data_IF_391938838575
#
_entry.id   IF_391938838575
#
_cell.length_a   1.000
_cell.length_b   1.000
_cell.length_c   1.000
_cell.angle_alpha   90.00
_cell.angle_beta   90.00
_cell.angle_gamma   90.00
#
_symmetry.space_group_name_H-M   'P 1'
#
loop_
_entity.id
_entity.type
_entity.pdbx_description
1 polymer ?
#
# COMPACT_ATOMS: atom_id res chain seq x y z
N UNK A 1 -3.97 -4.40 19.17
CA UNK A 1 -3.13 -3.00 19.44
C UNK A 1 -3.60 -1.85 18.28
N UNK A 2 -4.26 -0.62 18.82
CA UNK A 2 -4.33 0.34 17.84
C UNK A 2 -3.51 1.39 18.26
N UNK A 3 -3.37 2.97 17.35
CA UNK A 3 -2.18 3.31 17.22
C UNK A 3 -3.12 4.82 16.97
N UNK A 4 -2.13 5.88 17.46
CA UNK A 4 -2.84 6.60 17.80
C UNK A 4 -2.22 8.14 16.60
N UNK A 5 -2.21 9.11 16.62
CA UNK A 5 -2.21 10.02 15.64
C UNK A 5 -0.61 10.50 16.06
N UNK A 6 -0.25 10.49 17.37
CA UNK A 6 1.15 11.52 17.58
C UNK A 6 1.95 10.24 17.56
N UNK A 7 1.89 8.92 17.78
CA UNK A 7 2.72 7.88 17.14
C UNK A 7 3.02 7.88 16.00
N UNK A 8 1.80 7.93 15.42
CA UNK A 8 2.15 8.05 13.68
C UNK A 8 2.80 8.82 13.05
N UNK A 9 2.85 10.18 13.26
CA UNK A 9 4.06 11.23 13.49
C UNK A 9 5.12 10.99 13.89
N UNK A 10 5.51 10.32 15.05
CA UNK A 10 6.72 10.08 15.68
C UNK A 10 7.55 8.70 14.84
N UNK A 11 6.66 8.08 13.73
CA UNK A 11 6.98 7.03 13.20
C UNK A 11 7.48 7.60 11.69
N UNK A 12 6.23 8.56 10.95
CA UNK A 12 6.33 8.95 9.92
C UNK A 12 6.33 10.58 9.98
N UNK A 13 7.54 11.46 10.75
CA UNK A 13 7.32 12.72 10.68
C UNK A 13 6.67 13.61 9.06
N UNK A 14 7.48 12.97 7.89
CA UNK A 14 6.87 13.85 7.15
C UNK A 14 5.40 13.36 6.51
N UNK A 15 4.41 12.85 6.86
CA UNK A 15 2.62 12.69 6.71
C UNK A 15 2.56 14.11 7.27
N UNK A 16 2.28 15.26 8.32
CA UNK A 16 2.37 16.09 8.85
C UNK A 16 0.38 15.53 9.08
N UNK A 17 0.04 16.79 8.52
CA UNK A 17 -1.55 16.65 8.59
C UNK A 17 -2.38 15.35 8.46
N UNK A 18 -1.61 14.74 6.96
CA UNK A 18 -2.08 13.34 6.72
C UNK A 18 -2.46 12.19 7.84
N UNK A 19 -1.36 12.22 9.04
CA UNK A 19 -1.32 11.40 9.74
C UNK A 19 -2.51 11.18 10.92
N UNK A 20 -3.42 12.68 10.75
CA UNK A 20 -4.90 12.37 11.45
C UNK A 20 -5.70 12.08 10.18
N UNK A 21 -5.56 12.27 9.33
CA UNK A 21 -6.55 11.58 8.22
C UNK A 21 -6.29 10.39 8.28
N UNK A 22 -5.20 9.57 8.02
CA UNK A 22 -4.73 8.25 8.19
C UNK A 22 -5.53 7.25 9.30
N UNK A 23 -5.05 7.59 10.41
CA UNK A 23 -4.95 7.44 11.65
C UNK A 23 -6.39 6.44 12.31
N UNK A 24 -7.27 6.77 11.92
CA UNK A 24 -8.32 6.00 11.77
C UNK A 24 -9.06 4.57 11.32
N UNK A 25 -8.43 5.37 9.50
CA UNK A 25 -8.56 4.20 8.88
C UNK A 25 -7.70 2.68 8.59
N UNK A 26 -6.24 3.60 9.26
CA UNK A 26 -5.54 2.44 9.34
C UNK A 26 -6.00 0.71 10.23
N UNK A 27 -6.19 1.85 11.67
CA UNK A 27 -6.59 0.91 12.60
C UNK A 27 -7.90 0.00 12.59
N UNK A 28 -8.59 0.99 11.45
CA UNK A 28 -9.86 0.16 11.05
C UNK A 28 -9.37 -1.24 9.77
N UNK A 29 -8.38 -1.04 9.47
CA UNK A 29 -7.99 -1.77 8.21
C UNK A 29 -7.26 -2.86 8.69
N UNK A 30 -6.30 -2.55 10.10
CA UNK A 30 -5.50 -3.49 10.66
C UNK A 30 -6.28 -4.21 11.29
N UNK A 31 -7.04 -3.65 11.97
CA UNK A 31 -7.64 -4.72 12.65
C UNK A 31 -8.96 -5.97 11.95
N UNK A 32 -9.11 -5.18 10.96
CA UNK A 32 -9.84 -6.25 9.45
C UNK A 32 -8.93 -7.48 9.35
N UNK A 33 -7.68 -7.29 9.02
CA UNK A 33 -6.46 -7.94 8.54
C UNK A 33 -5.75 -9.00 9.51
N UNK A 34 -5.97 -8.69 11.06
CA UNK A 34 -5.14 -8.96 12.09
C UNK A 34 -3.72 -8.55 11.84
N UNK A 35 -3.58 -7.10 11.73
CA UNK A 35 -2.08 -6.69 11.84
C UNK A 35 -2.01 -5.80 13.19
N UNK A 36 -2.32 -6.57 13.77
CA UNK A 36 -2.79 -6.36 15.24
C UNK A 36 -1.35 -6.76 16.69
N UNK A 37 -0.64 -6.96 16.17
CA UNK A 37 0.92 -7.26 17.19
C UNK A 37 1.54 -5.73 16.92
N UNK A 38 2.73 -5.77 17.59
CA UNK A 38 4.03 -4.85 17.73
C UNK A 38 4.69 -5.10 16.43
N UNK A 39 4.71 -6.28 16.01
CA UNK A 39 6.14 -6.58 14.85
C UNK A 39 5.06 -6.52 13.54
N UNK A 40 3.93 -6.73 13.39
CA UNK A 40 2.93 -6.76 12.26
C UNK A 40 2.94 -5.26 11.54
N UNK A 41 2.28 -4.38 13.36
CA UNK A 41 1.85 -3.28 13.35
C UNK A 41 3.15 -1.92 12.61
N UNK A 42 4.28 -2.08 13.15
CA UNK A 42 5.45 -1.86 12.56
C UNK A 42 5.70 -2.27 11.24
N UNK A 43 5.63 -3.45 11.29
CA UNK A 43 6.48 -3.46 9.33
C UNK A 43 5.71 -2.88 8.56
N UNK A 44 3.86 -2.88 8.84
CA UNK A 44 3.02 -2.48 8.08
C UNK A 44 3.26 -0.91 7.85
N UNK A 45 3.23 -0.27 8.90
CA UNK A 45 3.38 1.01 8.74
C UNK A 45 4.62 1.60 8.05
N UNK A 46 5.48 1.01 7.99
CA UNK A 46 7.10 1.14 7.80
C UNK A 46 6.87 1.15 6.06
N UNK A 47 5.90 -0.05 5.62
CA UNK A 47 6.15 -0.70 4.12
C UNK A 47 4.83 0.81 3.55
N UNK A 48 4.16 1.01 4.07
CA UNK A 48 2.98 2.01 3.79
C UNK A 48 3.42 3.40 3.98
N UNK A 49 4.37 3.30 4.66
CA UNK A 49 5.52 4.94 4.49
C UNK A 49 6.44 5.40 3.89
N UNK A 50 6.88 4.20 3.50
CA UNK A 50 7.82 4.04 1.90
C UNK A 50 7.14 4.05 0.44
N UNK A 51 6.09 3.49 0.57
CA UNK A 51 5.62 3.16 -0.50
C UNK A 51 4.86 4.71 -1.24
N UNK A 52 4.00 4.87 -0.13
CA UNK A 52 3.12 6.65 0.02
C UNK A 52 4.04 8.16 0.01
N UNK A 53 5.20 7.64 0.19
CA UNK A 53 6.13 8.78 0.60
C UNK A 53 5.63 9.36 1.92
N UNK A 54 5.35 8.59 3.12
CA UNK A 54 4.40 8.69 3.90
C UNK A 54 2.97 9.47 3.75
N UNK A 55 2.14 9.11 3.03
CA UNK A 55 0.89 9.64 2.60
C UNK A 55 0.58 10.64 1.60
N UNK A 56 1.84 11.32 1.57
CA UNK A 56 2.01 12.29 0.63
C UNK A 56 1.33 11.76 -0.91
N UNK A 57 1.63 10.85 -1.19
CA UNK A 57 1.02 9.83 -2.59
C UNK A 57 0.59 9.06 -2.55
N UNK A 58 -1.04 9.10 -2.76
CA UNK A 58 -2.30 8.17 -2.85
C UNK A 58 -2.25 7.61 -4.56
N UNK A 59 -1.39 7.99 -5.38
CA UNK A 59 -1.72 7.26 -6.68
C UNK A 59 -0.20 7.91 -7.20
N UNK A 60 0.24 6.90 -8.21
CA UNK A 60 1.54 7.25 -9.14
C UNK A 60 1.13 8.47 -10.03
N UNK A 61 2.37 9.49 -9.87
CA UNK A 61 2.39 10.73 -11.01
C UNK A 61 2.98 9.90 -12.07
N UNK A 62 2.73 10.71 -13.44
CA UNK A 62 3.09 10.38 -14.60
C UNK A 62 2.13 11.10 -15.65
N UNK A 63 2.80 11.59 -16.99
CA UNK A 63 2.56 11.65 -17.63
C UNK A 63 1.71 10.69 -18.31
N UNK A 64 0.96 10.62 -19.23
CA UNK A 64 0.04 9.43 -20.33
C UNK A 64 1.34 9.29 -21.21
N UNK A 65 1.95 9.64 -21.31
CA UNK A 65 3.62 8.55 -22.26
C UNK A 65 4.06 7.50 -21.10
N UNK A 66 4.39 8.19 -19.60
CA UNK A 66 5.07 7.54 -18.80
C UNK A 66 3.81 6.53 -18.83
N UNK A 67 2.60 6.02 -18.56
CA UNK A 67 1.61 5.46 -18.07
C UNK A 67 1.74 4.61 -19.04
N UNK A 68 1.80 4.68 -20.42
CA UNK A 68 1.04 3.90 -21.41
C UNK A 68 2.21 2.62 -21.62
N UNK A 69 3.24 2.81 -20.37
CA UNK A 69 3.71 1.06 -20.25
C UNK A 69 2.87 0.09 -19.66
N UNK A 70 1.65 0.43 -19.50
CA UNK A 70 0.92 0.12 -18.41
C UNK A 70 -0.24 -0.68 -20.00
N UNK A 71 -0.27 0.58 -20.94
CA UNK A 71 -1.23 -0.13 -21.90
C UNK A 71 -1.01 -1.31 -22.82
N UNK A 72 0.21 -1.31 -23.14
CA UNK A 72 0.54 -2.16 -24.29
C UNK A 72 1.44 -3.31 -24.04
N UNK A 73 1.73 -4.54 -24.65
CA UNK A 73 2.75 -5.25 -24.46
C UNK A 73 2.88 -6.38 -23.20
N UNK A 74 3.87 -6.90 -22.59
CA UNK A 74 3.98 -7.93 -21.97
C UNK A 74 3.65 -7.70 -20.56
N UNK A 75 3.89 -6.21 -19.97
CA UNK A 75 3.32 -5.69 -18.55
C UNK A 75 1.97 -5.67 -18.75
N UNK A 76 1.20 -4.77 -19.62
CA UNK A 76 -0.19 -4.89 -19.55
C UNK A 76 -0.98 -6.33 -19.64
N UNK A 77 -0.64 -7.04 -20.04
CA UNK A 77 -0.87 -8.82 -19.92
C UNK A 77 -0.37 -9.30 -18.45
N UNK A 78 0.43 -9.28 -18.06
CA UNK A 78 0.65 -9.56 -16.59
C UNK A 78 -0.15 -9.12 -15.60
N UNK A 79 -0.51 -7.70 -16.02
CA UNK A 79 -1.82 -6.65 -15.11
C UNK A 79 -2.97 -6.96 -15.23
N UNK A 80 -3.21 -8.15 -16.43
CA UNK A 80 -4.47 -8.09 -16.64
C UNK A 80 -5.07 -7.11 -17.38
N UNK A 81 -4.11 -5.95 -18.61
CA UNK A 81 -5.00 -5.19 -18.85
C UNK A 81 -5.15 -5.81 -20.40
N UNK A 82 -6.12 -5.36 -20.99
CA UNK A 82 -6.37 -5.47 -22.37
C UNK A 82 -4.85 -4.63 -22.71
N UNK A 83 -4.29 -5.57 -24.54
CA UNK A 83 -2.87 -5.59 -24.54
C UNK A 83 -3.05 -4.47 -25.58
N UNK A 84 -4.40 -3.85 -25.50
CA UNK A 84 -4.40 -2.89 -26.67
C UNK A 84 -3.81 -1.05 -26.20
N UNK A 85 -3.71 -0.19 -26.70
CA UNK A 85 -3.59 1.12 -26.40
C UNK A 85 -5.00 2.09 -26.37
N UNK A 86 -5.54 1.44 -25.19
CA UNK A 86 -7.28 1.72 -25.02
C UNK A 86 -7.55 3.01 -23.31
N UNK A 87 -6.52 3.09 -22.65
CA UNK A 87 -6.22 3.75 -21.99
C UNK A 87 -6.50 3.03 -20.61
N UNK A 88 -6.25 1.55 -20.88
CA UNK A 88 -6.27 0.70 -19.52
C UNK A 88 -5.45 1.00 -18.38
N UNK A 89 -4.21 1.51 -18.47
CA UNK A 89 -2.66 1.81 -18.20
C UNK A 89 -2.94 3.00 -17.39
N UNK A 90 -4.00 4.38 -18.17
CA UNK A 90 -3.85 5.39 -17.41
C UNK A 90 -5.27 5.03 -16.34
N UNK A 91 -6.08 4.16 -16.50
CA UNK A 91 -7.49 3.53 -15.76
C UNK A 91 -6.65 3.28 -14.76
N UNK A 92 -6.20 2.12 -14.67
CA UNK A 92 -5.33 1.53 -13.48
C UNK A 92 -3.98 1.13 -13.28
N UNK A 93 -3.60 2.72 -13.11
CA UNK A 93 -2.32 3.16 -12.83
C UNK A 93 -2.34 3.07 -11.32
N UNK A 94 -1.08 2.79 -10.69
CA UNK A 94 -0.74 3.04 -9.71
C UNK A 94 -1.89 3.53 -8.27
N UNK A 95 -2.74 3.04 -7.24
CA UNK A 95 -2.98 3.58 -6.37
C UNK A 95 -2.76 2.99 -4.84
N UNK A 96 -3.30 3.66 -4.21
CA UNK A 96 -3.41 3.55 -2.12
C UNK A 96 -2.29 3.95 -1.91
N UNK A 97 -2.46 2.98 -0.65
CA UNK A 97 -0.84 3.09 -0.08
C UNK A 97 0.56 2.36 -0.26
N UNK A 98 -0.11 0.90 -1.48
CA UNK A 98 0.54 0.15 -1.75
C UNK A 98 0.51 -0.18 -3.10
N UNK A 99 0.70 1.21 -3.76
CA UNK A 99 0.56 1.01 -5.33
C UNK A 99 -0.43 0.06 -6.14
N UNK A 100 -1.64 -0.62 -5.40
CA UNK A 100 -2.39 -1.50 -6.52
C UNK A 100 -2.12 -0.50 -7.83
N UNK A 101 -1.77 -1.36 -9.06
CA UNK A 101 -1.88 -1.52 -10.48
C UNK A 101 -2.13 -2.73 -11.06
N UNK A 102 -3.24 -1.95 -12.39
CA UNK A 102 -3.15 -2.98 -13.19
C UNK A 102 -5.18 -3.80 -12.97
N UNK A 103 -5.65 -4.00 -14.43
CA UNK A 103 -7.32 -4.38 -13.63
C UNK A 103 -7.34 -5.24 -13.23
N UNK A 104 -6.41 -6.39 -13.38
CA UNK A 104 -6.94 -7.73 -12.67
C UNK A 104 -6.74 -7.49 -11.30
N UNK A 105 -5.59 -6.79 -11.15
CA UNK A 105 -5.18 -6.44 -9.61
C UNK A 105 -6.19 -5.44 -8.65
N UNK A 106 -7.06 -4.24 -9.36
CA UNK A 106 -8.30 -3.76 -8.84
C UNK A 106 -9.52 -4.59 -8.94
N UNK A 107 -9.74 -5.70 -10.10
CA UNK A 107 -10.92 -6.71 -10.09
C UNK A 107 -10.68 -7.47 -8.47
N UNK A 108 -9.79 -8.30 -8.41
CA UNK A 108 -9.14 -8.67 -7.42
C UNK A 108 -9.46 -8.08 -5.87
N UNK A 109 -8.98 -6.75 -5.99
CA UNK A 109 -8.99 -5.83 -4.64
C UNK A 109 -10.78 -5.43 -4.69
N UNK A 110 -11.12 -5.24 -5.23
CA UNK A 110 -12.53 -4.25 -5.32
C UNK A 110 -13.45 -5.69 -4.95
N UNK A 111 -13.50 -7.12 -4.89
CA UNK A 111 -14.06 -8.47 -4.84
C UNK A 111 -13.70 -8.05 -3.33
N UNK A 112 -12.28 -8.60 -2.89
CA UNK A 112 -12.14 -8.54 -1.82
C UNK A 112 -12.77 -7.61 -0.59
N UNK A 113 -12.56 -5.84 -0.37
CA UNK A 113 -13.16 -4.87 0.00
C UNK A 113 -15.12 -4.59 -0.48
N UNK A 114 -15.46 -5.41 -1.24
CA UNK A 114 -17.00 -4.77 -2.11
C UNK A 114 -16.93 -3.36 -2.77
N UNK A 115 -16.13 -3.29 -3.62
CA UNK A 115 -15.58 -2.07 -4.02
C UNK A 115 -15.93 -2.16 -5.56
N UNK A 116 -16.83 -1.62 -6.28
CA UNK A 116 -16.32 -1.61 -7.96
C UNK A 116 -15.51 -0.86 -8.39
N UNK A 117 -13.94 -1.41 -8.29
CA UNK A 117 -12.95 -0.68 -8.73
C UNK A 117 -12.75 -1.07 -10.30
N UNK A 118 -13.35 -1.56 -11.41
CA UNK A 118 -13.08 -1.12 -12.14
C UNK A 118 -14.22 -0.15 -13.12
N UNK A 119 -14.94 0.32 -12.48
CA UNK A 119 -15.92 1.60 -12.85
C UNK A 119 -15.02 2.36 -11.99
N UNK A 120 -14.81 2.24 -10.72
CA UNK A 120 -14.27 3.62 -9.63
C UNK A 120 -13.33 3.41 -9.02
N UNK A 121 -12.15 3.27 -9.81
CA UNK A 121 -10.55 2.94 -9.30
C UNK A 121 -10.03 4.02 -8.67
N UNK A 122 -10.85 5.48 -8.67
CA UNK A 122 -10.20 6.56 -8.16
C UNK A 122 -10.46 6.06 -6.34
N UNK A 123 -11.37 5.24 -5.94
CA UNK A 123 -11.85 4.64 -4.44
C UNK A 123 -10.80 4.73 -3.87
N UNK A 124 -9.72 4.11 -4.53
CA UNK A 124 -8.13 3.56 -3.92
C UNK A 124 -7.74 5.25 -3.28
N UNK A 125 -7.99 5.95 -3.71
CA UNK A 125 -7.27 7.36 -3.71
C UNK A 125 -8.14 7.86 -1.99
N UNK A 126 -9.09 7.67 -1.69
CA UNK A 126 -9.95 7.44 -0.58
C UNK A 126 -9.41 7.53 0.54
N UNK A 127 -8.70 7.84 1.55
CA UNK A 127 -8.23 7.47 3.11
C UNK A 127 -8.74 5.80 3.26
N UNK A 128 -9.46 5.84 3.36
CA UNK A 128 -10.00 4.64 4.04
C UNK A 128 -10.09 3.39 3.44
N UNK A 129 -9.75 3.15 1.53
CA UNK A 129 -10.46 1.86 0.87
C UNK A 129 -8.29 2.44 0.76
N UNK A 130 -7.53 3.63 0.74
CA UNK A 130 -6.13 3.26 0.53
C UNK A 130 -5.79 2.70 1.49
N UNK A 131 -5.80 2.45 2.95
CA UNK A 131 -5.47 2.19 4.34
C UNK A 131 -6.00 0.55 3.89
N UNK A 132 -7.54 0.31 3.54
CA UNK A 132 -8.18 -1.02 3.46
C UNK A 132 -7.04 -1.66 2.40
N UNK A 133 -7.28 -0.95 0.86
CA UNK A 133 -6.51 -2.12 0.17
C UNK A 133 -4.83 -2.38 0.15
N UNK A 134 -4.24 -1.53 1.54
CA UNK A 134 -2.83 -1.95 1.37
C UNK A 134 -2.97 -2.69 2.37
N UNK A 135 -4.13 -3.06 3.41
CA UNK A 135 -4.05 -3.98 4.43
C UNK A 135 -4.29 -5.72 3.83
N UNK A 136 -5.36 -5.64 2.84
CA UNK A 136 -5.43 -6.62 1.91
C UNK A 136 -4.32 -6.73 1.20
N UNK A 137 -3.73 -6.63 0.46
CA UNK A 137 -2.49 -6.87 -0.17
C UNK A 137 -1.54 -7.71 0.95
N UNK A 138 -1.35 -6.82 2.08
CA UNK A 138 -0.73 -7.46 3.58
C UNK A 138 -1.18 -8.51 3.52
N UNK A 139 -2.73 -9.25 3.83
CA UNK A 139 -2.91 -10.17 4.13
C UNK A 139 -2.57 -11.67 2.78
N UNK A 140 -3.31 -11.51 1.95
CA UNK A 140 -2.77 -11.83 0.49
C UNK A 140 -1.55 -12.34 0.47
N UNK A 141 -0.65 -11.51 0.70
CA UNK A 141 1.05 -11.58 0.71
C UNK A 141 1.74 -12.20 1.71
N UNK A 142 0.45 -13.05 2.86
CA UNK A 142 0.92 -13.76 4.11
C UNK A 142 2.02 -12.63 4.70
N UNK A 143 1.85 -11.51 4.90
CA UNK A 143 3.02 -11.00 5.59
C UNK A 143 2.91 -10.82 7.17
N UNK A 144 1.88 -11.00 7.46
CA UNK A 144 2.16 -11.73 9.26
C UNK A 144 3.16 -11.92 9.44
N UNK A 145 2.57 -13.36 8.81
CA UNK A 145 3.77 -14.46 9.13
C UNK A 145 4.98 -14.01 9.13
N UNK A 146 5.60 -13.26 8.33
CA UNK A 146 6.53 -12.23 8.01
C UNK A 146 7.03 -11.93 8.99
N UNK A 147 6.15 -11.12 9.35
CA UNK A 147 6.64 -9.78 10.51
C UNK A 147 6.40 -10.76 11.88
N UNK A 148 5.80 -11.78 12.44
CA UNK A 148 6.43 -12.43 13.56
C UNK A 148 7.40 -13.06 13.68
N UNK A 149 7.83 -13.38 12.69
CA UNK A 149 9.29 -14.05 12.44
C UNK A 149 10.57 -12.70 12.57
N UNK A 150 10.15 -11.70 12.51
CA UNK A 150 10.88 -10.28 12.41
C UNK A 150 11.63 -10.37 10.97
N UNK A 151 10.72 -11.26 9.74
CA UNK A 151 11.46 -11.07 8.43
C UNK A 151 11.33 -10.00 7.80
N UNK A 152 11.85 -8.51 8.10
CA UNK A 152 11.40 -7.92 7.00
C UNK A 152 11.77 -7.76 5.96
N UNK A 153 13.22 -8.10 5.90
CA UNK A 153 13.77 -8.18 4.82
C UNK A 153 13.18 -8.98 3.78
N UNK A 154 12.22 -9.97 4.11
CA UNK A 154 11.48 -10.85 2.76
C UNK A 154 10.18 -9.94 2.72
N UNK A 155 9.56 -9.18 3.50
CA UNK A 155 8.49 -8.66 3.82
C UNK A 155 9.16 -7.57 2.73
N UNK A 156 9.66 -7.12 2.56
CA UNK A 156 10.29 -5.62 1.21
C UNK A 156 10.83 -6.80 -0.08
N UNK A 157 11.09 -7.83 -0.16
CA UNK A 157 11.05 -8.23 -1.06
C UNK A 157 9.75 -8.56 -1.72
N UNK A 158 8.77 -9.23 -0.83
CA UNK A 158 7.49 -9.47 -1.29
C UNK A 158 6.47 -8.00 -1.66
N UNK A 159 7.28 -7.15 -1.24
CA UNK A 159 6.12 -6.14 -1.39
C UNK A 159 6.65 -5.63 -3.04
N UNK A 160 8.27 -5.55 -2.97
CA UNK A 160 8.90 -4.76 -3.96
C UNK A 160 9.52 -4.99 -5.32
N UNK A 161 9.21 -6.40 -5.07
CA UNK A 161 10.30 -7.49 -6.14
C UNK A 161 11.67 -7.22 -5.74
N UNK A 162 12.29 -7.22 -4.89
CA UNK A 162 13.56 -6.21 -4.79
C UNK A 162 14.20 -5.90 -3.23
N UNK A 163 14.91 -4.98 -2.94
CA UNK A 163 15.40 -4.29 -1.84
C UNK A 163 15.22 -3.13 -2.43
N UNK A 164 14.77 -2.24 -3.28
CA UNK A 164 14.87 -1.09 -3.61
C UNK A 164 14.27 -0.05 -2.21
N UNK A 165 15.16 0.98 -1.94
CA UNK A 165 14.41 1.68 -0.67
C UNK A 165 14.88 1.07 0.67
N UNK A 166 15.33 -0.48 0.78
CA UNK A 166 15.41 -1.31 1.91
C UNK A 166 15.97 -0.30 3.25
N UNK A 167 17.20 1.02 2.97
CA UNK A 167 17.50 1.70 4.21
C UNK A 167 16.38 2.34 4.86
N UNK A 168 15.42 2.83 3.52
CA UNK A 168 14.66 4.09 4.44
C UNK A 168 13.32 2.86 4.88
N UNK A 169 12.90 2.00 4.51
CA UNK A 169 11.97 0.97 5.18
C UNK A 169 12.82 0.54 6.33
N UNK A 170 14.06 0.14 6.61
CA UNK A 170 14.32 -0.46 7.51
C UNK A 170 14.49 0.78 8.63
N UNK A 171 14.79 2.18 8.20
CA UNK A 171 14.51 3.66 9.67
C UNK A 171 13.21 3.29 9.68
N UNK A 172 12.09 3.42 8.98
CA UNK A 172 10.71 3.48 9.36
C UNK A 172 10.44 2.44 10.36
N UNK A 173 10.86 1.03 10.05
CA UNK A 173 9.90 -0.10 10.78
C UNK A 173 11.32 0.34 12.40
N UNK A 174 12.72 0.62 12.26
CA UNK A 174 12.92 0.67 13.40
C UNK A 174 12.33 2.08 14.51
N UNK A 175 11.91 2.92 14.11
CA UNK A 175 11.32 4.18 14.87
C UNK A 175 10.13 3.64 15.11
N UNK A 176 9.05 2.44 14.37
CA UNK A 176 7.95 2.18 14.56
C UNK A 176 8.31 0.95 15.94
N UNK A 177 9.02 -0.18 16.03
CA UNK A 177 9.47 -0.36 16.71
C UNK A 177 9.84 0.55 18.26
N UNK A 178 10.62 1.43 18.25
CA UNK A 178 10.73 2.26 19.19
C UNK A 178 9.82 2.93 20.51
N UNK A 179 8.81 3.72 18.86
CA UNK A 179 7.34 4.29 19.35
C UNK A 179 6.30 3.14 20.15
N UNK A 180 6.43 2.10 19.37
CA UNK A 180 5.23 1.34 19.69
C UNK A 180 5.37 0.35 20.95
N UNK A 181 4.50 0.29 21.94
CA UNK A 181 4.40 -0.52 23.20
C UNK A 181 4.80 -1.54 22.84
#
# INVERSE_FOLDING_TARGET
MLINQQQLLQILPDAGPKAGVFVSALNVAMTRYNINTRLRIAGFIAQIGHESGQFRYVRELGSDSYLAKYDTGQLALRLGNTPEADGDGQLYRGRGLIQVTGRANYEACGEALGLDLLSQPQLLEQPEHAAMSAAWFWDRANLNALADKGDFLMITRRINGGTNGLADRQALYQRALEVLP
#
